data_IF_844943777800
#
_entry.id   IF_844943777800
#
_cell.length_a   1.000
_cell.length_b   1.000
_cell.length_c   1.000
_cell.angle_alpha   90.00
_cell.angle_beta   90.00
_cell.angle_gamma   90.00
#
_symmetry.space_group_name_H-M   'P 1'
#
loop_
_entity.id
_entity.type
_entity.pdbx_description
1 polymer ?
#
# COMPACT_ATOMS: atom_id res chain seq x y z
N UNK A 1 -21.00 -50.31 -17.78
CA UNK A 1 -22.07 -49.55 -16.60
C UNK A 1 -22.95 -48.70 -17.11
N UNK A 2 -24.05 -48.54 -16.33
CA UNK A 2 -25.41 -47.92 -16.95
C UNK A 2 -24.95 -46.43 -16.82
N UNK A 3 -25.16 -45.73 -17.95
CA UNK A 3 -24.87 -44.19 -18.56
C UNK A 3 -25.24 -43.49 -17.18
N UNK A 4 -26.11 -43.57 -16.49
CA UNK A 4 -26.67 -42.94 -15.29
C UNK A 4 -25.57 -43.11 -13.87
N UNK A 5 -24.97 -44.09 -14.15
CA UNK A 5 -24.14 -44.49 -12.74
C UNK A 5 -22.76 -43.68 -13.03
N UNK A 6 -22.11 -43.01 -14.43
CA UNK A 6 -21.13 -42.59 -15.29
C UNK A 6 -21.21 -41.16 -14.56
N UNK A 7 -22.82 -40.59 -14.73
CA UNK A 7 -22.73 -39.61 -14.94
C UNK A 7 -22.74 -39.14 -13.11
N UNK A 8 -23.29 -40.28 -12.23
CA UNK A 8 -23.30 -39.75 -10.95
C UNK A 8 -21.87 -39.76 -10.05
N UNK A 9 -21.19 -40.96 -10.87
CA UNK A 9 -19.77 -40.60 -10.34
C UNK A 9 -19.11 -39.20 -10.54
N UNK A 10 -18.96 -38.98 -12.16
CA UNK A 10 -18.58 -37.78 -12.41
C UNK A 10 -18.60 -36.13 -11.75
N UNK A 11 -20.01 -36.34 -11.52
CA UNK A 11 -20.47 -35.02 -10.70
C UNK A 11 -20.33 -35.45 -8.94
N UNK A 12 -20.24 -36.30 -8.70
CA UNK A 12 -19.49 -36.43 -7.03
C UNK A 12 -17.77 -36.26 -7.22
N UNK A 13 -17.36 -36.76 -7.78
CA UNK A 13 -15.61 -36.51 -8.47
C UNK A 13 -15.48 -35.14 -8.23
N UNK A 14 -16.77 -34.10 -9.49
CA UNK A 14 -16.32 -32.89 -9.62
C UNK A 14 -16.43 -32.04 -8.39
N UNK A 15 -17.54 -32.44 -7.17
CA UNK A 15 -17.63 -32.01 -6.54
C UNK A 15 -16.79 -31.72 -5.51
N UNK A 16 -15.68 -33.51 -5.36
CA UNK A 16 -15.05 -33.57 -3.99
C UNK A 16 -13.68 -32.56 -4.39
N UNK A 17 -13.38 -32.75 -5.96
CA UNK A 17 -12.32 -31.72 -6.60
C UNK A 17 -12.45 -30.07 -5.26
N UNK A 18 -13.27 -29.69 -6.18
CA UNK A 18 -13.98 -28.17 -5.63
C UNK A 18 -13.73 -27.77 -4.15
N UNK A 19 -14.50 -29.00 -3.35
CA UNK A 19 -14.08 -28.54 -2.09
C UNK A 19 -12.70 -28.52 -1.24
N UNK A 20 -11.34 -29.44 -2.27
CA UNK A 20 -10.55 -30.32 -2.12
C UNK A 20 -9.52 -28.44 -2.07
N UNK A 21 -9.85 -27.44 -3.23
CA UNK A 21 -8.94 -26.42 -3.75
C UNK A 21 -9.02 -24.89 -2.01
N UNK A 22 -10.31 -25.38 -1.56
CA UNK A 22 -10.20 -24.26 -0.35
C UNK A 22 -8.56 -23.93 0.32
N UNK A 23 -8.27 -22.96 0.63
CA UNK A 23 -6.70 -22.58 0.97
C UNK A 23 -7.37 -23.04 2.58
N UNK A 24 -6.80 -23.81 3.03
CA UNK A 24 -6.64 -23.72 4.58
C UNK A 24 -5.83 -22.67 4.87
N UNK A 25 -6.15 -21.52 5.25
CA UNK A 25 -5.71 -20.84 6.13
C UNK A 25 -5.35 -21.59 7.44
N UNK A 26 -4.28 -20.84 7.58
CA UNK A 26 -3.63 -21.46 8.88
C UNK A 26 -4.26 -20.71 9.63
N UNK A 27 -5.36 -20.71 10.40
CA UNK A 27 -5.88 -20.06 11.42
C UNK A 27 -4.93 -20.50 12.63
N UNK A 28 -4.15 -19.75 13.42
CA UNK A 28 -3.46 -19.60 14.14
C UNK A 28 -4.05 -20.11 15.73
N UNK A 29 -3.58 -21.21 16.55
CA UNK A 29 -4.58 -21.08 17.96
C UNK A 29 -4.82 -19.75 18.56
N UNK A 30 -6.16 -19.22 18.39
CA UNK A 30 -6.27 -17.97 19.14
C UNK A 30 -6.11 -18.34 20.87
N UNK A 31 -6.24 -18.74 20.87
CA UNK A 31 -6.20 -18.95 22.55
C UNK A 31 -4.80 -18.68 23.45
N UNK A 32 -3.65 -18.24 22.88
CA UNK A 32 -2.19 -17.66 23.64
C UNK A 32 -2.47 -16.48 22.90
N UNK A 33 -2.86 -15.83 22.12
CA UNK A 33 -3.24 -14.30 21.91
C UNK A 33 -3.74 -14.09 23.05
N UNK A 34 -5.13 -14.47 23.36
CA UNK A 34 -5.62 -14.13 24.43
C UNK A 34 -5.15 -13.96 25.86
N UNK A 35 -4.21 -14.88 26.41
CA UNK A 35 -3.56 -14.73 27.67
C UNK A 35 -2.52 -13.53 27.00
N UNK A 36 -2.11 -13.44 26.27
CA UNK A 36 -0.79 -12.46 25.63
C UNK A 36 -1.23 -10.83 25.67
N UNK A 37 -0.46 -9.94 25.74
CA UNK A 37 -0.59 -8.68 26.03
C UNK A 37 -1.24 -8.27 24.57
N UNK A 38 -2.17 -9.14 23.90
CA UNK A 38 -2.60 -8.85 22.58
C UNK A 38 -1.62 -8.71 21.24
N UNK A 39 -0.32 -8.82 21.51
CA UNK A 39 0.47 -9.17 20.36
C UNK A 39 0.62 -10.56 20.17
N UNK A 40 0.71 -10.62 18.95
CA UNK A 40 1.23 -12.52 18.34
C UNK A 40 2.85 -12.66 18.54
N UNK A 41 2.73 -13.97 18.77
CA UNK A 41 4.06 -14.27 18.71
C UNK A 41 5.00 -14.20 17.80
N UNK A 42 5.88 -13.88 17.40
CA UNK A 42 7.02 -14.12 15.93
C UNK A 42 7.98 -12.99 15.69
N UNK A 43 8.67 -13.40 14.55
CA UNK A 43 9.44 -12.39 14.17
C UNK A 43 8.49 -11.00 13.74
N UNK A 44 8.64 -10.04 13.93
CA UNK A 44 8.21 -8.65 13.54
C UNK A 44 9.40 -7.44 13.67
N UNK A 45 8.87 -6.25 13.06
CA UNK A 45 9.40 -5.24 13.03
C UNK A 45 8.19 -3.89 14.42
N UNK A 46 9.14 -3.38 15.18
CA UNK A 46 8.02 -2.83 15.97
C UNK A 46 8.37 -1.10 15.75
N UNK A 47 7.21 -0.38 15.32
CA UNK A 47 7.26 1.12 15.39
C UNK A 47 7.01 1.98 16.39
N UNK A 48 7.15 2.42 16.78
CA UNK A 48 7.15 3.37 18.63
C UNK A 48 6.56 4.79 17.96
N UNK A 49 5.12 5.24 18.01
CA UNK A 49 4.92 6.63 18.30
C UNK A 49 4.39 7.39 19.36
N UNK A 50 5.78 7.96 19.58
CA UNK A 50 5.97 8.74 20.94
C UNK A 50 4.68 10.08 20.26
N UNK A 51 4.06 10.57 21.88
CA UNK A 51 3.22 11.88 21.42
C UNK A 51 4.02 12.20 22.47
N UNK A 52 4.16 14.21 21.99
CA UNK A 52 5.34 14.61 22.10
C UNK A 52 4.52 15.96 22.54
N UNK A 53 4.55 16.94 23.75
CA UNK A 53 4.69 18.40 23.90
C UNK A 53 4.70 19.41 22.63
N UNK A 54 3.96 20.02 21.83
CA UNK A 54 5.33 20.66 20.99
C UNK A 54 5.25 22.31 21.07
N UNK A 55 5.31 22.20 22.38
CA UNK A 55 5.54 23.04 23.20
C UNK A 55 6.89 23.65 23.47
N UNK A 56 7.36 22.07 23.91
CA UNK A 56 8.39 21.89 24.56
C UNK A 56 9.54 20.77 23.58
N UNK A 57 8.99 20.08 22.91
CA UNK A 57 9.35 19.81 22.01
C UNK A 57 10.18 19.86 20.22
N UNK A 58 11.48 19.77 20.54
CA UNK A 58 11.83 20.58 19.10
C UNK A 58 12.54 19.00 18.46
N UNK A 59 12.20 18.85 17.50
CA UNK A 59 12.54 17.62 16.84
C UNK A 59 13.96 17.99 15.46
N UNK A 60 14.14 19.87 15.62
CA UNK A 60 15.14 19.47 14.63
C UNK A 60 16.64 19.43 14.72
N UNK A 61 17.13 18.53 16.08
CA UNK A 61 18.12 17.65 15.96
C UNK A 61 18.02 16.36 15.98
N UNK A 62 16.86 15.76 15.56
CA UNK A 62 16.57 14.12 15.43
C UNK A 62 17.06 13.89 13.67
N UNK A 63 18.00 12.85 14.39
CA UNK A 63 18.30 12.53 13.19
C UNK A 63 17.49 11.01 12.53
N UNK A 64 17.58 10.98 10.63
CA UNK A 64 16.53 9.54 10.88
C UNK A 64 17.22 8.57 11.40
N UNK A 65 16.62 7.15 11.21
CA UNK A 65 16.93 6.11 12.13
C UNK A 65 16.11 5.64 12.99
N UNK A 66 16.59 4.20 13.86
CA UNK A 66 16.02 3.39 14.51
C UNK A 66 14.50 3.41 14.24
N UNK A 67 13.84 3.24 15.31
CA UNK A 67 11.96 2.43 15.31
C UNK A 67 11.26 3.60 15.60
N UNK A 68 11.48 4.83 15.63
CA UNK A 68 10.47 5.79 16.78
C UNK A 68 10.13 7.30 16.02
N UNK A 69 8.93 7.17 15.86
CA UNK A 69 8.63 8.48 15.08
C UNK A 69 8.23 9.20 16.56
N UNK A 70 7.57 10.59 16.35
CA UNK A 70 7.18 11.46 16.79
C UNK A 70 6.19 12.17 16.61
N UNK A 71 4.65 12.53 16.97
CA UNK A 71 3.89 12.92 17.18
C UNK A 71 3.48 14.05 18.02
N UNK A 72 2.59 15.39 17.64
CA UNK A 72 1.68 16.22 18.42
C UNK A 72 1.38 15.31 19.47
N UNK A 73 1.21 16.21 20.90
CA UNK A 73 -0.30 15.60 21.67
C UNK A 73 -0.74 16.37 21.62
N UNK A 74 -2.26 16.05 20.90
CA UNK A 74 -3.82 17.38 21.05
C UNK A 74 -3.11 17.53 19.98
N UNK A 75 -3.00 16.85 18.99
CA UNK A 75 -2.80 17.27 17.17
C UNK A 75 -3.03 16.35 16.28
N UNK A 76 -3.00 16.81 15.27
CA UNK A 76 -3.12 16.28 13.88
C UNK A 76 -1.75 15.99 13.54
N UNK A 77 -1.29 14.61 13.05
CA UNK A 77 -0.37 14.11 12.42
C UNK A 77 -0.07 13.33 11.37
N UNK A 78 0.48 13.69 9.88
CA UNK A 78 0.60 12.16 8.92
C UNK A 78 2.22 11.72 9.08
N UNK A 79 1.48 10.29 8.90
CA UNK A 79 2.54 9.30 9.19
C UNK A 79 2.16 8.64 7.31
N UNK A 80 4.03 8.78 6.93
CA UNK A 80 3.91 8.44 5.53
C UNK A 80 4.57 7.53 5.61
N UNK A 81 4.22 5.67 5.38
CA UNK A 81 5.04 5.06 4.63
C UNK A 81 5.57 4.28 3.61
N UNK A 82 6.95 4.06 3.91
CA UNK A 82 7.38 3.87 2.18
C UNK A 82 7.86 2.77 2.20
N UNK A 83 7.35 2.07 1.11
CA UNK A 83 8.36 0.51 0.52
C UNK A 83 9.52 1.07 -0.95
N UNK A 84 10.31 -0.19 -0.86
CA UNK A 84 10.65 0.30 -1.96
C UNK A 84 11.31 -1.44 -2.41
N UNK A 85 10.77 -2.05 -3.54
CA UNK A 85 10.85 -3.57 -3.85
C UNK A 85 11.79 -4.04 -4.82
N UNK A 86 12.37 -2.78 -4.83
CA UNK A 86 13.96 -2.83 -5.48
C UNK A 86 15.39 -2.31 -4.83
N UNK A 87 15.00 -1.90 -3.80
CA UNK A 87 15.70 -1.74 -2.28
C UNK A 87 17.08 -2.75 -2.33
N UNK A 88 18.48 -2.60 -2.55
CA UNK A 88 19.23 -3.82 -2.33
C UNK A 88 20.23 -2.77 -1.25
N UNK A 89 20.32 -1.52 -1.43
CA UNK A 89 21.10 -0.95 -0.79
C UNK A 89 21.01 -0.34 0.78
N UNK A 90 21.83 -0.45 1.41
CA UNK A 90 21.68 0.03 3.05
C UNK A 90 21.33 1.61 3.07
N UNK A 91 20.91 1.99 3.97
CA UNK A 91 20.59 3.46 4.77
C UNK A 91 22.16 3.87 4.90
N UNK A 92 22.12 5.87 4.56
CA UNK A 92 23.27 6.07 4.37
C UNK A 92 23.49 6.03 5.83
N UNK A 93 23.28 5.45 6.96
CA UNK A 93 24.03 5.68 8.04
C UNK A 93 24.47 4.47 8.33
N UNK A 94 24.18 3.52 7.32
CA UNK A 94 24.57 1.83 7.46
C UNK A 94 23.30 0.89 7.56
N UNK A 95 22.67 1.36 8.39
CA UNK A 95 21.54 0.64 8.57
C UNK A 95 20.97 -0.56 7.17
N UNK A 96 20.62 -1.21 7.84
CA UNK A 96 19.61 -2.48 6.41
C UNK A 96 18.74 -2.12 5.82
N UNK A 97 18.50 -1.87 4.62
CA UNK A 97 17.25 -1.78 3.87
C UNK A 97 16.35 -2.74 4.22
N UNK A 98 16.69 -4.08 5.18
CA UNK A 98 15.47 -5.27 5.58
C UNK A 98 15.37 -4.90 6.78
N UNK A 99 15.58 -3.83 7.36
CA UNK A 99 15.07 -3.43 8.96
C UNK A 99 13.92 -1.94 8.73
N UNK A 100 13.04 -1.82 9.44
CA UNK A 100 12.02 -0.88 9.36
C UNK A 100 13.26 0.23 10.28
N UNK A 101 13.20 1.41 9.16
CA UNK A 101 13.55 2.45 9.42
C UNK A 101 12.57 3.98 9.47
N UNK A 102 13.19 4.58 10.86
CA UNK A 102 12.36 5.98 10.24
C UNK A 102 13.05 7.15 9.46
N UNK A 103 12.94 7.40 8.38
CA UNK A 103 13.42 8.10 7.43
C UNK A 103 13.60 9.63 8.20
N UNK A 104 12.23 10.26 8.17
CA UNK A 104 11.72 11.56 8.68
C UNK A 104 10.83 11.21 10.15
N UNK A 105 11.53 11.17 11.63
CA UNK A 105 11.02 10.65 12.30
C UNK A 105 9.71 12.07 12.98
N UNK A 106 10.17 12.88 12.11
CA UNK A 106 8.96 13.93 13.41
C UNK A 106 7.99 14.45 12.23
N UNK A 107 6.69 14.27 13.03
CA UNK A 107 5.05 15.20 12.74
C UNK A 107 4.60 15.91 14.02
N UNK A 108 5.83 16.38 14.78
CA UNK A 108 5.22 17.33 15.67
C UNK A 108 5.38 18.84 15.36
N UNK A 109 3.84 19.19 15.46
CA UNK A 109 3.95 20.68 15.59
C UNK A 109 3.55 21.23 13.71
N UNK A 110 2.30 21.30 13.47
CA UNK A 110 1.85 21.92 11.50
C UNK A 110 1.82 21.05 10.84
N UNK A 111 2.17 21.04 9.10
CA UNK A 111 1.68 20.08 8.24
C UNK A 111 3.19 19.37 8.06
N UNK A 112 4.06 19.06 9.22
CA UNK A 112 4.81 18.25 8.82
C UNK A 112 4.56 16.52 8.95
N UNK A 113 5.12 15.93 8.16
CA UNK A 113 5.19 14.39 7.56
C UNK A 113 6.44 13.25 8.31
N UNK A 114 5.81 12.83 9.09
CA UNK A 114 6.96 11.07 9.68
C UNK A 114 7.29 10.64 8.35
N UNK A 115 8.10 10.24 8.08
CA UNK A 115 8.35 9.11 6.92
C UNK A 115 8.98 7.92 7.30
N UNK A 116 8.04 6.83 7.26
CA UNK A 116 8.41 5.51 7.76
C UNK A 116 9.03 4.25 6.71
N UNK A 117 10.45 4.32 6.33
CA UNK A 117 10.38 2.78 5.61
C UNK A 117 10.09 1.37 5.80
N UNK A 118 9.29 0.82 5.30
CA UNK A 118 8.80 -0.38 5.66
C UNK A 118 9.50 -1.74 4.68
N UNK A 119 10.51 -2.74 5.14
CA UNK A 119 11.01 -3.28 4.71
C UNK A 119 10.20 -4.47 3.44
N UNK A 120 11.04 -4.02 2.41
CA UNK A 120 10.08 -5.75 1.51
C UNK A 120 11.02 -6.85 1.76
N UNK A 121 11.82 -7.14 2.00
CA UNK A 121 12.36 -8.65 2.56
C UNK A 121 12.63 -8.19 4.04
N UNK A 122 13.02 -9.49 4.51
CA UNK A 122 13.40 -10.15 5.97
C UNK A 122 14.23 -10.86 6.15
N UNK A 123 15.29 -10.42 6.89
CA UNK A 123 16.80 -10.95 7.30
C UNK A 123 16.05 -12.58 8.12
N UNK A 124 16.26 -13.83 7.47
CA UNK A 124 15.91 -14.61 8.47
C UNK A 124 17.64 -14.93 8.67
N UNK A 125 17.90 -16.07 10.33
CA UNK A 125 19.05 -16.44 10.69
C UNK A 125 18.27 -18.31 11.11
N UNK A 126 19.41 -18.36 10.40
CA UNK A 126 19.08 -20.48 10.16
C UNK A 126 19.88 -20.67 11.58
N UNK A 127 19.26 -22.31 11.83
CA UNK A 127 19.94 -22.81 13.26
C UNK A 127 21.39 -22.75 13.14
N UNK A 128 22.33 -22.64 12.03
CA UNK A 128 23.72 -22.96 12.04
C UNK A 128 24.43 -21.67 11.78
N UNK A 129 23.28 -20.53 12.21
CA UNK A 129 23.98 -18.66 11.56
C UNK A 129 24.06 -18.24 9.98
N UNK A 130 23.72 -19.07 9.41
CA UNK A 130 23.36 -18.70 8.06
C UNK A 130 22.04 -17.49 7.77
N UNK A 131 22.39 -16.28 7.03
CA UNK A 131 21.79 -15.75 6.72
C UNK A 131 20.96 -15.64 5.37
N UNK A 132 19.76 -15.94 5.28
CA UNK A 132 19.24 -15.63 4.05
C UNK A 132 17.99 -14.27 3.93
N UNK A 133 17.83 -14.06 2.84
CA UNK A 133 16.68 -12.85 2.76
C UNK A 133 15.24 -13.12 2.19
N UNK A 134 14.36 -13.52 2.64
CA UNK A 134 12.86 -13.40 1.90
C UNK A 134 12.09 -12.78 2.14
N UNK A 135 11.34 -12.34 1.49
CA UNK A 135 10.09 -11.49 0.61
C UNK A 135 9.32 -11.20 2.27
N UNK A 136 8.37 -10.45 2.28
CA UNK A 136 7.87 -10.02 3.46
C UNK A 136 6.51 -10.67 3.18
N UNK A 137 6.03 -10.31 1.93
CA UNK A 137 4.59 -10.64 0.99
C UNK A 137 3.65 -10.11 2.11
N UNK A 138 3.82 -9.04 2.11
CA UNK A 138 3.24 -7.90 3.15
C UNK A 138 3.08 -7.87 4.68
N UNK A 139 2.60 -7.14 5.55
CA UNK A 139 2.04 -7.44 6.91
C UNK A 139 1.09 -7.40 7.59
N UNK A 140 0.95 -8.30 8.37
CA UNK A 140 -0.30 -8.16 9.95
C UNK A 140 0.21 -7.46 10.45
N UNK A 141 -0.63 -6.00 10.19
CA UNK A 141 -0.13 -5.23 11.90
C UNK A 141 -0.91 -4.73 12.61
N UNK A 142 -0.50 -4.79 13.89
CA UNK A 142 -1.06 -4.68 15.41
C UNK A 142 -0.66 -3.84 15.72
N UNK A 143 -1.78 -2.73 16.45
CA UNK A 143 -1.23 -1.63 17.33
C UNK A 143 -1.93 -1.18 18.82
N UNK A 144 -1.22 -1.06 19.65
CA UNK A 144 -1.83 -0.64 20.90
C UNK A 144 -1.20 0.54 21.20
N UNK A 145 -1.99 1.01 22.18
CA UNK A 145 -1.86 2.36 22.81
C UNK A 145 -1.17 1.87 24.42
N UNK A 146 -0.10 2.63 24.67
CA UNK A 146 1.11 2.49 25.90
C UNK A 146 0.96 4.39 26.45
N UNK A 147 1.23 4.10 27.91
CA UNK A 147 1.19 5.32 28.58
C UNK A 147 0.13 5.68 29.39
N UNK A 148 0.61 6.19 30.85
CA UNK A 148 -0.86 6.47 31.41
C UNK A 148 -2.00 7.22 30.99
N UNK A 149 -3.16 6.69 31.59
CA UNK A 149 -3.96 7.45 31.53
C UNK A 149 -4.26 8.79 31.58
N UNK A 150 -4.67 9.66 31.21
CA UNK A 150 -5.09 11.16 31.92
C UNK A 150 -3.64 11.75 31.89
N UNK A 151 -2.77 12.08 30.52
CA UNK A 151 -1.57 12.72 30.44
C UNK A 151 -2.15 14.17 31.22
N UNK A 152 -1.81 14.49 32.15
CA UNK A 152 -2.09 15.30 33.18
C UNK A 152 -2.80 17.10 32.61
N UNK A 153 -3.75 16.25 32.17
CA UNK A 153 -5.22 17.39 31.11
C UNK A 153 -5.65 17.85 32.24
N UNK A 154 -6.07 19.11 32.64
CA UNK A 154 -7.41 19.42 33.72
C UNK A 154 -8.51 18.95 33.30
N UNK A 155 -8.81 17.92 32.13
CA UNK A 155 -10.20 17.71 31.79
C UNK A 155 -10.08 16.13 31.53
N UNK A 156 -10.89 15.40 32.19
CA UNK A 156 -11.04 14.31 32.82
C UNK A 156 -11.43 13.29 31.95
N UNK A 157 -10.41 13.33 30.88
CA UNK A 157 -11.11 12.28 29.52
C UNK A 157 -9.98 11.35 29.50
N UNK A 158 -10.18 10.09 28.95
CA UNK A 158 -9.53 9.58 28.51
C UNK A 158 -8.38 9.66 27.27
N UNK A 159 -7.06 9.21 27.21
CA UNK A 159 -6.10 9.25 26.26
C UNK A 159 -6.44 8.39 25.12
N UNK A 160 -6.50 9.01 23.75
CA UNK A 160 -7.04 8.29 22.59
C UNK A 160 -6.26 8.97 21.43
N UNK A 161 -5.85 7.92 20.88
CA UNK A 161 -5.41 7.87 19.23
C UNK A 161 -6.65 7.34 18.11
N UNK A 162 -6.94 8.20 17.49
CA UNK A 162 -7.65 7.83 15.98
C UNK A 162 -6.40 7.20 14.66
N UNK A 163 -6.57 6.40 14.40
CA UNK A 163 -5.46 6.45 13.10
C UNK A 163 -6.88 6.47 11.53
N UNK A 164 -6.36 6.68 10.71
CA UNK A 164 -7.06 6.79 9.12
C UNK A 164 -6.82 5.84 8.87
N UNK A 165 -7.32 5.55 7.77
CA UNK A 165 -6.69 4.47 6.45
C UNK A 165 -5.69 5.02 5.79
N UNK A 166 -4.90 4.80 5.39
CA UNK A 166 -3.29 4.31 4.90
C UNK A 166 -4.08 4.92 3.17
N UNK A 167 -3.87 6.54 2.64
CA UNK A 167 -4.18 6.72 1.36
C UNK A 167 -3.14 6.70 0.58
N UNK A 168 -3.12 6.31 -0.63
CA UNK A 168 -1.65 5.89 -1.42
C UNK A 168 -1.78 7.91 -2.13
N UNK A 169 -0.49 8.24 -1.48
CA UNK A 169 0.68 9.01 -1.92
C UNK A 169 1.10 9.14 -3.49
N UNK A 170 1.66 7.95 -3.43
CA UNK A 170 2.69 7.77 -4.77
C UNK A 170 3.09 6.41 -4.98
N UNK A 171 3.20 5.93 -6.30
CA UNK A 171 3.14 4.25 -6.58
C UNK A 171 4.22 4.60 -7.76
N UNK A 172 5.11 3.71 -8.09
CA UNK A 172 5.97 3.92 -9.17
C UNK A 172 6.47 2.34 -9.12
N UNK A 173 6.72 2.38 -10.96
CA UNK A 173 7.50 1.15 -11.12
C UNK A 173 8.53 1.04 -11.62
N UNK A 174 9.72 0.17 -11.40
CA UNK A 174 10.76 0.24 -12.47
C UNK A 174 11.01 -0.67 -13.46
N UNK A 175 10.97 -0.04 -14.38
CA UNK A 175 10.75 -1.07 -15.94
C UNK A 175 12.37 -1.64 -16.00
N UNK A 176 13.61 -1.31 -14.59
CA UNK A 176 14.91 -1.52 -15.23
C UNK A 176 15.65 -0.51 -15.90
N UNK A 177 15.20 0.70 -15.66
CA UNK A 177 16.09 1.68 -17.12
C UNK A 177 16.85 2.63 -15.92
N UNK A 178 16.32 3.03 -14.90
CA UNK A 178 16.74 4.00 -13.89
C UNK A 178 17.92 2.81 -13.16
N UNK A 179 19.15 3.19 -13.24
CA UNK A 179 20.04 2.68 -12.35
C UNK A 179 19.97 3.59 -11.23
N UNK A 180 19.15 4.43 -10.68
CA UNK A 180 19.26 4.99 -9.04
C UNK A 180 17.80 4.57 -8.86
N UNK A 181 17.17 4.26 -8.79
CA UNK A 181 15.44 4.02 -8.61
C UNK A 181 15.71 2.77 -7.20
N UNK A 182 16.75 1.75 -6.93
CA UNK A 182 16.78 0.55 -5.73
C UNK A 182 17.28 2.18 -4.53
N UNK A 183 17.66 3.01 -5.13
CA UNK A 183 18.23 4.12 -3.61
C UNK A 183 17.30 4.84 -3.39
N UNK A 184 16.34 5.34 -4.65
CA UNK A 184 15.35 6.35 -3.93
C UNK A 184 13.96 6.28 -3.09
N UNK A 185 13.49 6.86 -2.41
CA UNK A 185 12.35 6.88 -1.93
C UNK A 185 11.31 7.99 -2.57
N UNK A 186 11.24 8.46 -3.47
CA UNK A 186 10.50 9.30 -4.18
C UNK A 186 10.85 9.19 -5.27
N UNK A 187 9.83 9.02 -6.39
CA UNK A 187 9.70 8.88 -7.95
C UNK A 187 10.12 10.37 -8.82
N UNK A 188 10.55 9.55 -9.84
CA UNK A 188 10.92 10.96 -11.18
C UNK A 188 9.39 10.60 -11.99
N UNK A 189 8.79 9.40 -11.64
CA UNK A 189 7.71 8.88 -12.63
C UNK A 189 6.80 8.40 -11.70
N UNK A 190 5.42 9.15 -11.53
CA UNK A 190 4.66 8.86 -10.67
C UNK A 190 3.71 7.83 -11.59
N UNK A 191 3.46 6.77 -11.20
CA UNK A 191 2.39 5.55 -12.22
C UNK A 191 1.36 6.06 -12.09
N UNK A 192 0.40 6.65 -13.18
CA UNK A 192 -0.78 6.44 -13.65
C UNK A 192 -1.54 6.78 -12.75
N UNK A 193 -3.07 8.01 -12.61
CA UNK A 193 -3.58 7.99 -11.63
C UNK A 193 -4.31 7.11 -10.78
N UNK A 194 -4.18 6.85 -9.45
CA UNK A 194 -4.89 5.73 -8.35
C UNK A 194 -6.35 7.09 -8.12
N UNK A 195 -7.10 5.98 -8.99
CA UNK A 195 -8.20 6.97 -9.66
C UNK A 195 -9.39 6.82 -8.31
N UNK A 196 -10.21 7.75 -7.87
CA UNK A 196 -11.51 7.75 -7.39
C UNK A 196 -11.53 7.57 -5.98
N UNK A 197 -11.80 8.05 -5.06
CA UNK A 197 -12.28 7.52 -3.74
C UNK A 197 -12.15 6.14 -3.49
N UNK A 198 -10.33 6.23 -3.06
CA UNK A 198 -9.86 4.77 -2.82
C UNK A 198 -10.60 3.99 -1.76
N UNK A 199 -11.09 2.65 -3.03
CA UNK A 199 -12.29 1.88 -1.68
C UNK A 199 -11.65 1.25 -0.60
N UNK A 200 -11.43 1.87 0.14
CA UNK A 200 -10.52 1.57 1.68
C UNK A 200 -11.53 0.90 2.07
N UNK A 201 -11.60 -0.42 2.68
CA UNK A 201 -12.48 -1.38 2.97
C UNK A 201 -12.54 -0.90 4.60
N UNK A 202 -11.74 -0.50 5.31
CA UNK A 202 -11.09 0.01 6.72
C UNK A 202 -12.22 1.44 6.93
N UNK A 203 -12.82 0.97 8.60
CA UNK A 203 -12.89 2.37 9.03
C UNK A 203 -12.08 2.87 9.76
N UNK A 204 -12.00 3.73 10.52
CA UNK A 204 -10.88 4.43 11.39
C UNK A 204 -10.39 3.42 12.52
N UNK A 205 -9.43 3.70 13.17
CA UNK A 205 -9.85 2.62 14.34
C UNK A 205 -8.82 3.64 15.20
N UNK A 206 -9.76 3.58 16.53
CA UNK A 206 -9.69 4.42 17.51
C UNK A 206 -9.22 3.03 19.00
N UNK A 207 -8.34 3.77 19.21
CA UNK A 207 -7.38 3.54 20.31
C UNK A 207 -7.76 4.44 21.49
N UNK A 208 -8.32 3.74 22.75
CA UNK A 208 -8.50 4.03 24.03
C UNK A 208 -7.98 3.77 25.04
N UNK A 209 -7.91 4.79 25.98
CA UNK A 209 -7.08 4.13 27.30
C UNK A 209 -7.94 4.99 28.64
N UNK A 210 -8.16 4.38 29.13
CA UNK A 210 -9.17 4.85 30.31
C UNK A 210 -8.40 4.43 31.79
N UNK A 211 -8.99 5.30 32.90
CA UNK A 211 -8.52 5.16 34.83
C UNK A 211 -9.45 5.18 35.02
N UNK A 212 -10.44 4.17 35.37
CA UNK A 212 -11.89 3.89 36.04
C UNK A 212 -11.28 4.37 37.51
N UNK A 213 -11.37 4.72 38.06
CA UNK A 213 -11.54 5.68 39.62
C UNK A 213 -11.43 4.20 40.62
N UNK A 214 -11.35 3.03 40.35
CA UNK A 214 -11.98 1.68 40.84
C UNK A 214 -10.64 1.37 40.82
N UNK A 215 -9.73 1.39 40.04
CA UNK A 215 -8.67 0.18 39.86
C UNK A 215 -7.33 0.82 39.01
N UNK A 216 -7.10 2.38 38.93
CA UNK A 216 -6.04 3.05 38.56
C UNK A 216 -5.26 3.19 37.79
N UNK A 217 -5.57 2.92 36.70
CA UNK A 217 -4.81 2.63 35.93
C UNK A 217 -4.57 1.98 35.09
N UNK A 218 -4.57 0.47 35.75
CA UNK A 218 -3.87 -1.33 36.00
C UNK A 218 -4.42 -1.68 34.33
N UNK A 219 -5.10 -1.55 33.40
CA UNK A 219 -5.54 -2.23 32.74
C UNK A 219 -4.60 -2.14 31.66
N UNK A 220 -3.60 -3.59 31.30
CA UNK A 220 -2.98 -3.58 29.74
C UNK A 220 -4.05 -3.88 28.70
N UNK A 221 -3.20 -2.45 27.76
CA UNK A 221 -4.05 -2.44 26.82
C UNK A 221 -3.93 -3.66 25.58
N UNK A 222 -4.91 -4.02 25.31
CA UNK A 222 -4.17 -5.40 24.38
C UNK A 222 -4.16 -4.96 22.79
N UNK A 223 -3.11 -4.82 22.51
CA UNK A 223 -2.93 -4.75 20.35
C UNK A 223 -4.43 -5.08 19.76
N UNK A 224 -4.66 -4.92 18.72
CA UNK A 224 -6.09 -4.98 17.97
C UNK A 224 -5.34 -5.35 16.37
N UNK A 225 -6.00 -5.93 15.54
CA UNK A 225 -5.39 -5.91 14.64
C UNK A 225 -6.23 -4.89 13.54
N UNK A 226 -4.89 -3.97 12.87
CA UNK A 226 -4.88 -2.76 12.08
C UNK A 226 -4.63 -3.43 10.67
N UNK A 227 -4.30 -4.55 10.22
CA UNK A 227 -3.76 -4.51 9.04
C UNK A 227 -5.00 -4.17 7.94
N UNK A 228 -6.43 -4.22 8.04
CA UNK A 228 -6.83 -3.40 7.00
C UNK A 228 -6.82 -2.04 6.76
N UNK A 229 -6.08 -0.89 7.87
CA UNK A 229 -5.93 0.17 7.05
C UNK A 229 -4.26 0.27 5.77
N UNK A 230 -3.85 -0.90 6.28
CA UNK A 230 -2.61 -1.26 4.98
C UNK A 230 -3.31 -1.96 3.65
N UNK A 231 -4.64 -1.77 3.44
CA UNK A 231 -5.41 -3.09 2.60
C UNK A 231 -5.39 -1.69 1.67
N UNK A 232 -5.14 -2.42 0.07
CA UNK A 232 -5.73 -1.70 -1.37
C UNK A 232 -7.08 -2.05 -1.68
N UNK A 233 -8.18 -1.93 -2.77
CA UNK A 233 -8.86 -2.59 -3.35
C UNK A 233 -9.50 -1.26 -4.36
N UNK A 234 -9.05 -1.33 -5.48
CA UNK A 234 -9.21 -0.69 -6.58
C UNK A 234 -8.29 -0.98 -7.64
N UNK A 235 -8.77 0.18 -8.77
CA UNK A 235 -8.12 -0.24 -9.68
C UNK A 235 -6.37 0.90 -9.73
N UNK A 236 -5.76 0.33 -10.39
CA UNK A 236 -4.40 1.18 -10.54
C UNK A 236 -3.93 1.12 -11.85
N UNK A 237 -3.51 2.18 -12.80
CA UNK A 237 -3.53 2.48 -13.92
C UNK A 237 -2.03 2.41 -14.33
N UNK A 238 -1.59 2.40 -15.13
CA UNK A 238 0.05 2.44 -15.74
C UNK A 238 -0.14 3.65 -17.17
N UNK A 239 0.54 4.42 -16.73
CA UNK A 239 0.45 5.24 -17.79
C UNK A 239 0.95 6.86 -17.39
N UNK A 240 1.46 7.51 -18.16
CA UNK A 240 1.56 9.00 -17.73
C UNK A 240 0.39 10.26 -18.11
N UNK A 241 0.65 11.55 -17.88
CA UNK A 241 -0.59 12.14 -18.64
C UNK A 241 0.45 12.35 -19.83
N UNK A 242 -0.41 11.94 -21.18
CA UNK A 242 -0.60 11.79 -22.86
C UNK A 242 0.25 13.19 -22.68
N UNK A 243 -0.06 14.63 -22.73
CA UNK A 243 0.76 15.75 -22.81
C UNK A 243 1.89 15.76 -21.96
N UNK A 244 3.24 15.40 -22.92
CA UNK A 244 4.33 15.24 -21.83
C UNK A 244 5.04 16.28 -21.95
N UNK A 245 4.57 17.85 -22.45
CA UNK A 245 5.54 18.23 -22.60
C UNK A 245 4.92 19.91 -22.19
N UNK A 246 3.69 19.52 -21.59
CA UNK A 246 2.75 20.18 -20.71
C UNK A 246 2.29 21.94 -21.88
N UNK A 247 2.20 21.74 -23.26
CA UNK A 247 1.73 23.04 -23.69
C UNK A 247 -0.03 22.97 -23.64
N UNK A 248 -0.95 22.03 -22.92
CA UNK A 248 -2.16 21.88 -23.72
C UNK A 248 -2.85 21.32 -24.80
N UNK A 249 -1.82 20.44 -25.37
CA UNK A 249 -2.41 20.57 -26.55
C UNK A 249 -1.24 18.58 -26.93
N UNK A 250 -2.67 17.38 -27.38
CA UNK A 250 -1.71 16.18 -27.62
C UNK A 250 -2.01 16.40 -29.17
N UNK A 251 -0.18 16.36 -29.25
CA UNK A 251 0.41 16.30 -31.15
C UNK A 251 1.30 14.96 -30.73
N UNK A 252 2.59 14.79 -32.09
CA UNK A 252 2.84 14.14 -32.35
C UNK A 252 4.28 14.53 -31.29
N UNK A 253 4.35 15.70 -31.25
CA UNK A 253 5.73 16.28 -30.04
C UNK A 253 5.57 15.55 -28.31
N UNK A 254 4.49 15.00 -28.08
CA UNK A 254 4.54 14.32 -26.98
C UNK A 254 4.72 12.83 -26.81
N UNK A 255 5.10 12.52 -28.45
CA UNK A 255 5.79 11.12 -28.29
C UNK A 255 7.18 11.50 -28.03
N UNK A 256 7.60 10.40 -26.79
CA UNK A 256 9.74 10.56 -26.56
C UNK A 256 9.78 10.20 -27.91
N UNK A 257 11.09 10.19 -27.95
CA UNK A 257 12.14 10.26 -29.25
C UNK A 257 12.49 8.73 -29.00
N UNK A 258 12.61 8.38 -27.97
CA UNK A 258 12.93 7.14 -27.09
C UNK A 258 11.92 6.42 -26.83
N UNK A 259 10.56 6.42 -27.47
CA UNK A 259 9.08 5.62 -27.03
C UNK A 259 9.25 4.07 -26.76
N UNK A 260 10.28 3.65 -28.06
CA UNK A 260 10.06 2.24 -27.98
C UNK A 260 11.06 1.76 -26.66
N UNK A 261 11.93 2.35 -25.92
CA UNK A 261 12.69 1.79 -25.03
C UNK A 261 12.25 2.20 -23.66
N UNK A 262 10.94 3.05 -23.40
CA UNK A 262 10.79 3.66 -22.28
C UNK A 262 9.08 3.14 -21.95
N UNK A 263 8.53 2.75 -23.13
CA UNK A 263 6.89 2.51 -23.71
C UNK A 263 6.84 1.16 -24.10
N UNK A 264 7.38 0.17 -23.73
CA UNK A 264 7.46 -1.23 -24.62
C UNK A 264 5.74 -1.59 -24.76
N UNK A 265 5.17 -1.21 -25.56
CA UNK A 265 4.37 -2.12 -25.94
C UNK A 265 3.34 -0.91 -26.68
N UNK A 266 3.84 0.29 -26.18
CA UNK A 266 2.77 1.59 -26.67
C UNK A 266 2.69 1.72 -28.53
N UNK A 267 3.08 0.53 -29.22
CA UNK A 267 2.61 0.21 -30.29
C UNK A 267 1.92 -0.79 -30.67
N UNK A 268 0.94 -0.50 -30.96
CA UNK A 268 -0.21 -1.26 -31.00
C UNK A 268 -0.39 -2.56 -32.21
N UNK A 269 0.18 -1.48 -33.25
CA UNK A 269 -0.28 -2.24 -34.91
C UNK A 269 1.28 -3.01 -35.11
N UNK A 270 2.47 -2.79 -34.58
CA UNK A 270 3.88 -2.94 -34.86
C UNK A 270 4.44 -2.28 -35.91
N UNK A 271 4.19 -1.53 -36.20
CA UNK A 271 4.82 -0.79 -37.24
C UNK A 271 6.09 -0.02 -36.83
N UNK A 272 6.95 0.29 -36.89
CA UNK A 272 8.53 1.68 -36.84
C UNK A 272 8.12 2.60 -36.12
N UNK A 273 7.00 3.37 -35.95
CA UNK A 273 6.75 4.21 -35.69
C UNK A 273 5.04 4.45 -34.69
N UNK A 274 5.50 5.26 -33.59
CA UNK A 274 4.52 5.53 -32.25
C UNK A 274 3.68 6.39 -33.65
N UNK A 275 2.17 6.18 -33.79
CA UNK A 275 1.45 7.16 -33.95
C UNK A 275 0.40 7.96 -32.92
N UNK A 276 0.03 9.20 -33.22
CA UNK A 276 -0.73 9.69 -31.63
C UNK A 276 -1.48 8.78 -30.88
N UNK A 277 -2.60 8.43 -32.24
CA UNK A 277 -3.70 7.59 -31.74
C UNK A 277 -2.80 6.31 -30.51
N UNK A 278 -1.84 5.50 -30.74
CA UNK A 278 -1.48 4.99 -30.32
C UNK A 278 -0.45 5.07 -29.17
N UNK A 279 -0.14 6.22 -28.73
CA UNK A 279 0.37 7.33 -27.50
C UNK A 279 -1.05 7.68 -27.00
N UNK A 280 -1.66 8.02 -27.00
CA UNK A 280 -3.43 8.71 -26.37
C UNK A 280 -3.75 7.42 -26.23
N UNK A 281 -3.54 6.33 -26.56
CA UNK A 281 -5.01 4.85 -26.14
C UNK A 281 -3.81 3.99 -25.24
N UNK A 282 -2.36 4.17 -25.11
CA UNK A 282 -1.73 3.94 -24.00
C UNK A 282 -1.74 4.17 -22.50
N UNK A 283 -2.27 5.87 -22.65
CA UNK A 283 -2.41 6.35 -21.23
C UNK A 283 -3.40 6.39 -20.87
N UNK A 284 -3.92 6.07 -19.68
CA UNK A 284 -5.37 5.78 -19.24
C UNK A 284 -5.68 7.38 -18.47
N UNK A 285 -5.37 8.19 -18.42
CA UNK A 285 -5.88 9.69 -17.85
C UNK A 285 -5.86 10.50 -18.87
N UNK A 286 -6.54 10.41 -20.39
CA UNK A 286 -6.97 10.84 -21.26
C UNK A 286 -7.23 12.56 -21.67
N UNK A 287 -8.11 12.52 -20.50
CA UNK A 287 -8.64 14.37 -20.83
C UNK A 287 -7.60 15.15 -19.90
N UNK A 288 -6.52 14.50 -18.97
CA UNK A 288 -5.71 15.30 -18.42
C UNK A 288 -6.24 15.74 -17.20
N UNK A 289 -7.49 15.44 -16.89
CA UNK A 289 -8.13 16.03 -15.40
C UNK A 289 -7.70 15.43 -14.04
N UNK A 290 -6.73 14.65 -13.87
CA UNK A 290 -6.26 14.14 -13.15
C UNK A 290 -7.17 13.04 -12.22
N UNK A 291 -7.99 12.20 -13.34
CA UNK A 291 -8.96 11.70 -12.94
C UNK A 291 -9.34 10.40 -13.82
N UNK A 292 -9.11 8.89 -13.57
CA UNK A 292 -9.80 7.68 -14.54
C UNK A 292 -11.38 8.00 -14.61
N UNK A 293 -12.21 8.04 -15.41
CA UNK A 293 -13.42 7.98 -15.25
C UNK A 293 -13.91 8.48 -16.47
N UNK A 294 -15.42 8.32 -16.52
CA UNK A 294 -15.85 7.82 -17.81
C UNK A 294 -15.79 9.26 -18.83
N UNK A 295 -15.17 10.51 -18.52
CA UNK A 295 -14.57 11.49 -19.51
C UNK A 295 -13.48 10.71 -20.41
N UNK A 296 -12.74 9.81 -20.13
CA UNK A 296 -11.61 9.56 -20.62
C UNK A 296 -12.20 8.11 -21.33
N UNK A 297 -12.97 7.63 -20.94
CA UNK A 297 -13.49 6.36 -21.69
C UNK A 297 -14.58 6.90 -22.62
N UNK A 298 -14.71 8.43 -22.52
CA UNK A 298 -15.82 8.81 -23.88
C UNK A 298 -14.64 10.13 -24.52
N UNK A 299 -13.45 10.23 -23.70
CA UNK A 299 -12.24 10.82 -24.87
C UNK A 299 -11.90 9.51 -25.74
N UNK A 300 -11.88 8.43 -25.16
CA UNK A 300 -11.11 7.40 -25.75
C UNK A 300 -11.71 6.96 -27.12
N UNK A 301 -13.57 6.73 -27.04
CA UNK A 301 -14.08 6.37 -28.02
C UNK A 301 -13.65 7.04 -29.99
N UNK A 302 -12.87 8.13 -29.72
CA UNK A 302 -12.50 9.12 -31.06
C UNK A 302 -10.82 8.48 -31.67
N UNK A 303 -10.20 7.92 -30.54
CA UNK A 303 -9.05 7.39 -30.52
C UNK A 303 -9.02 5.83 -30.92
N UNK A 304 -10.04 5.13 -30.29
CA UNK A 304 -10.60 3.73 -30.36
C UNK A 304 -11.24 3.33 -32.46
N UNK A 305 -12.03 4.55 -32.34
CA UNK A 305 -12.50 4.69 -33.98
C UNK A 305 -11.06 4.91 -34.79
N UNK A 306 -9.97 5.86 -35.42
CA UNK A 306 -8.94 5.84 -35.56
C UNK A 306 -8.43 4.72 -35.85
N UNK A 307 -8.29 3.75 -34.36
CA UNK A 307 -7.82 2.57 -34.70
C UNK A 307 -8.15 0.98 -35.67
N UNK A 308 -9.57 1.79 -35.49
CA UNK A 308 -10.13 0.66 -36.24
C UNK A 308 -10.56 -0.43 -34.62
N UNK A 309 -10.57 -0.03 -34.00
CA UNK A 309 -10.51 -0.89 -32.17
C UNK A 309 -12.05 -0.63 -31.87
N UNK A 310 -13.09 -1.92 -31.24
CA UNK A 310 -14.29 -1.69 -30.93
C UNK A 310 -14.04 -2.40 -29.85
N UNK A 311 -14.33 -1.40 -28.85
CA UNK A 311 -14.58 -1.98 -27.27
C UNK A 311 -15.75 -1.80 -26.84
N UNK A 312 -16.95 -1.58 -27.41
CA UNK A 312 -18.30 -1.83 -26.85
C UNK A 312 -18.73 -3.00 -27.09
N UNK A 313 -19.16 -3.76 -26.01
CA UNK A 313 -18.92 -5.16 -25.80
C UNK A 313 -20.60 -5.36 -25.92
N UNK A 314 -21.41 -4.56 -25.51
CA UNK A 314 -23.10 -4.67 -25.41
C UNK A 314 -23.96 -4.29 -26.32
N UNK A 315 -23.18 -3.54 -27.48
CA UNK A 315 -23.52 -2.66 -28.86
C UNK A 315 -24.63 -1.57 -28.62
N UNK A 316 -24.61 -0.75 -27.27
CA UNK A 316 -25.43 0.14 -27.11
C UNK A 316 -25.09 1.84 -27.80
N UNK A 317 -23.52 1.42 -28.56
CA UNK A 317 -22.91 2.93 -28.97
C UNK A 317 -21.99 3.71 -27.81
N UNK A 318 -22.69 3.00 -26.99
CA UNK A 318 -21.49 3.93 -25.40
C UNK A 318 -20.62 2.79 -25.17
N UNK A 319 -19.10 3.74 -24.94
CA UNK A 319 -18.26 2.92 -24.02
C UNK A 319 -18.00 3.22 -22.55
N UNK A 320 -18.79 2.38 -21.64
CA UNK A 320 -18.80 2.31 -20.22
C UNK A 320 -17.19 2.43 -19.91
N UNK A 321 -17.37 2.96 -18.65
CA UNK A 321 -16.21 2.93 -18.31
C UNK A 321 -15.42 1.61 -17.52
N UNK A 322 -16.54 0.38 -17.38
CA UNK A 322 -15.76 -1.18 -17.57
C UNK A 322 -15.31 -1.61 -18.74
N UNK A 323 -15.87 -1.37 -19.80
CA UNK A 323 -15.88 -1.74 -21.05
C UNK A 323 -14.20 -1.16 -21.50
N UNK A 324 -13.46 0.03 -20.94
CA UNK A 324 -12.47 0.66 -21.22
C UNK A 324 -11.80 0.32 -20.34
N UNK A 325 -12.38 0.31 -19.01
CA UNK A 325 -10.95 -0.54 -17.90
C UNK A 325 -11.01 -2.11 -18.53
N UNK A 326 -11.33 -3.02 -19.06
CA UNK A 326 -11.34 -3.75 -19.56
C UNK A 326 -10.58 -4.00 -20.54
N UNK A 327 -10.26 -2.97 -21.51
CA UNK A 327 -9.63 -2.70 -22.48
C UNK A 327 -8.24 -2.57 -22.23
N UNK A 328 -8.10 -1.40 -20.88
CA UNK A 328 -6.67 -1.22 -20.52
C UNK A 328 -6.39 -2.71 -19.79
N UNK A 329 -7.06 -3.35 -19.36
CA UNK A 329 -6.18 -4.99 -18.62
C UNK A 329 -5.49 -5.61 -19.72
N UNK A 330 -6.42 -5.35 -20.76
CA UNK A 330 -6.01 -6.25 -22.05
C UNK A 330 -4.30 -5.60 -22.61
N UNK A 331 -4.04 -4.71 -22.36
CA UNK A 331 -3.40 -3.59 -22.40
C UNK A 331 -1.95 -4.18 -21.72
N UNK A 332 -2.19 -4.52 -20.27
CA UNK A 332 -1.95 -4.33 -19.51
C UNK A 332 -1.57 -2.74 -18.30
N UNK A 333 -2.12 -1.84 -18.87
CA UNK A 333 -1.93 -0.52 -18.57
C UNK A 333 -3.31 -0.76 -17.46
N UNK A 334 -4.12 -1.63 -16.92
CA UNK A 334 -4.71 -1.26 -15.88
C UNK A 334 -4.62 -3.00 -14.85
N UNK A 335 -4.71 -2.61 -13.55
CA UNK A 335 -4.58 -3.93 -12.84
C UNK A 335 -5.88 -3.50 -11.44
N UNK A 336 -6.78 -4.72 -11.30
CA UNK A 336 -7.55 -4.35 -10.41
C UNK A 336 -7.62 -5.18 -8.82
N UNK A 337 -6.91 -4.29 -8.01
CA UNK A 337 -6.68 -4.95 -6.51
C UNK A 337 -7.68 -5.59 -5.68
N UNK A 338 -7.49 -6.62 -5.53
CA UNK A 338 -9.06 -7.16 -4.19
C UNK A 338 -8.37 -7.05 -3.15
N UNK A 339 -8.44 -6.40 -2.10
CA UNK A 339 -8.14 -6.42 -0.20
C UNK A 339 -6.77 -6.59 -0.69
N UNK A 340 -5.58 -6.33 -1.62
CA UNK A 340 -4.44 -6.34 -1.63
C UNK A 340 -3.80 -5.84 -0.40
N UNK A 341 -2.34 -5.85 0.10
CA UNK A 341 -1.58 -5.59 0.84
C UNK A 341 -0.98 -4.19 0.37
N UNK A 342 -1.18 -2.77 0.11
CA UNK A 342 -1.17 -1.50 -0.29
C UNK A 342 0.06 -1.36 -0.92
N UNK A 343 1.18 -1.89 -0.33
CA UNK A 343 2.29 -1.84 -0.90
C UNK A 343 2.89 -2.59 -2.11
N UNK A 344 2.09 -3.64 -2.01
CA UNK A 344 2.10 -5.05 -3.54
C UNK A 344 1.85 -3.72 -4.87
N UNK A 345 1.04 -2.63 -4.68
CA UNK A 345 0.19 -2.61 -6.14
C UNK A 345 1.52 -1.81 -7.43
N UNK A 346 3.16 -1.57 -6.41
CA UNK A 346 3.98 -0.80 -6.96
C UNK A 346 5.50 -1.45 -6.81
N UNK A 347 6.40 -1.16 -7.44
CA UNK A 347 8.01 -1.57 -6.80
C UNK A 347 8.01 -0.19 -5.79
N UNK A 348 7.81 0.88 -6.18
CA UNK A 348 7.67 2.20 -4.58
C UNK A 348 6.30 2.17 -4.11
N UNK A 349 5.70 2.68 -3.36
CA UNK A 349 5.30 2.73 -2.81
C UNK A 349 4.94 3.62 -1.74
N UNK A 350 4.33 4.57 -1.53
CA UNK A 350 4.69 5.59 -0.57
C UNK A 350 2.60 6.21 -0.11
N UNK A 351 2.42 5.75 1.29
CA UNK A 351 1.23 6.00 1.55
C UNK A 351 0.73 6.76 2.69
N UNK A 352 0.10 7.50 3.25
CA UNK A 352 -0.07 8.59 4.11
C UNK A 352 -1.13 7.80 4.90
N UNK A 353 -0.89 8.20 6.08
CA UNK A 353 -1.73 7.96 7.43
C UNK A 353 -2.44 9.30 8.24
N UNK A 354 -3.26 9.36 8.69
CA UNK A 354 -3.88 10.82 9.07
C UNK A 354 -3.48 10.26 10.28
N UNK A 355 -3.44 10.54 11.66
CA UNK A 355 -3.62 10.31 12.73
C UNK A 355 -3.89 11.73 13.70
N UNK A 356 -4.82 11.48 14.66
CA UNK A 356 -5.48 12.28 15.76
C UNK A 356 -5.13 12.11 17.01
N UNK A 357 -3.92 12.66 17.73
CA UNK A 357 -3.80 12.42 19.22
C UNK A 357 -4.20 12.78 19.93
N UNK A 358 -5.26 12.42 21.17
CA UNK A 358 -5.59 13.28 22.23
C UNK A 358 -5.18 12.94 23.28
N UNK A 359 -3.89 12.86 23.26
CA UNK A 359 -2.80 12.97 24.94
C UNK A 359 -2.68 11.47 25.01
N UNK A 360 -2.41 10.84 23.77
CA UNK A 360 -1.25 9.75 23.60
C UNK A 360 -0.02 9.69 23.78
N UNK A 361 0.87 9.40 24.72
CA UNK A 361 2.38 9.25 24.63
C UNK A 361 2.82 8.49 24.16
N UNK A 362 2.19 7.30 24.23
CA UNK A 362 2.94 5.96 23.44
C UNK A 362 1.97 5.40 22.10
N UNK A 363 2.27 5.00 20.86
CA UNK A 363 1.12 3.55 20.41
C UNK A 363 2.24 2.70 19.85
N UNK A 364 2.33 1.65 20.48
CA UNK A 364 3.06 0.60 19.38
C UNK A 364 2.53 -0.18 18.42
N UNK A 365 3.33 0.17 17.08
CA UNK A 365 2.55 -0.94 15.95
C UNK A 365 3.60 -1.71 16.06
N UNK A 366 3.36 -3.23 15.40
CA UNK A 366 3.96 -4.82 15.25
C UNK A 366 3.63 -4.96 13.97
N UNK A 367 4.56 -4.80 12.55
CA UNK A 367 4.87 -5.45 11.84
C UNK A 367 4.99 -7.18 11.60
N UNK A 368 3.90 -8.10 11.53
CA UNK A 368 4.36 -9.28 11.09
C UNK A 368 4.91 -10.08 9.47
N UNK A 369 5.92 -10.20 9.32
CA UNK A 369 5.78 -10.46 7.94
C UNK A 369 4.73 -11.86 7.44
N UNK A 370 4.03 -11.53 6.49
CA UNK A 370 2.81 -12.92 5.76
C UNK A 370 3.31 -13.72 5.56
N UNK A 371 4.67 -13.80 4.59
CA UNK A 371 5.34 -14.76 4.06
C UNK A 371 5.50 -16.54 5.39
N UNK A 372 5.15 -17.49 4.09
CA UNK A 372 4.89 -18.64 5.37
C UNK A 372 5.84 -19.48 5.44
N UNK A 373 7.10 -19.17 4.97
CA UNK A 373 8.23 -19.79 4.89
C UNK A 373 8.92 -19.56 6.23
N UNK A 374 8.56 -17.95 7.17
CA UNK A 374 8.84 -17.37 8.32
C UNK A 374 7.92 -18.58 9.39
N UNK A 375 7.15 -18.78 9.48
CA UNK A 375 6.44 -20.04 10.46
C UNK A 375 7.01 -20.59 10.80
N UNK A 376 8.31 -21.00 9.72
CA UNK A 376 8.75 -22.59 10.07
C UNK A 376 10.09 -22.37 11.30
N UNK A 377 10.18 -20.93 10.82
CA UNK A 377 11.23 -20.83 11.68
C UNK A 377 11.13 -20.27 13.13
N UNK A 378 11.03 -21.26 14.10
CA UNK A 378 11.15 -21.05 15.64
C UNK A 378 12.11 -21.20 16.15
N UNK A 379 12.94 -19.75 16.76
CA UNK A 379 13.92 -19.21 17.19
C UNK A 379 14.29 -20.72 18.19
#
# INVERSE_FOLDING_TARGET
MKPKRIVQIVLITLTVIILAVTPVLAAKPQDVIQRSNGFPSGLHFNLNIHGKDPAVFDCSAMAPGGNSIFVGINDTATIQYVTNTKRTSNFPDGTSAYELYALDPCAVGGDKIAQVYLPTKVQVVDEFGGTTLVDSQGYYVFARILGKPENKQTESGPSTMILEPNIVVQACNDPGTDPNFPDYTDCLWSLGLIVGDNLYLANDETFERFDPAATGGKGKSTARDISPLFTYSGWVYWGEDPDTNDDGSLTDADIPVDWATAYPGANLNGNATLELYEWVLFHPDIDGDNYVDHGDATAAEYWLALAGIDIDTNDDLDISLEEWQAFQVTLGHAEYFDAAWIFDIADLVVTAQGITNNGATLVQFRFYPKNPDLTTYRP
#
